data_IF_799679949153
#
_entry.id   IF_799679949153
#
_cell.length_a   1.000
_cell.length_b   1.000
_cell.length_c   1.000
_cell.angle_alpha   90.00
_cell.angle_beta   90.00
_cell.angle_gamma   90.00
#
_symmetry.space_group_name_H-M   'P 1'
#
loop_
_entity.id
_entity.type
_entity.pdbx_description
1 polymer ?
#
# COMPACT_ATOMS: atom_id res chain seq x y z
N UNK A 1 -5.70 23.06 -2.83
CA UNK A 1 -5.53 22.01 -1.79
C UNK A 1 -5.43 20.45 -2.41
N UNK A 2 -4.39 20.02 -1.82
CA UNK A 2 -4.01 18.54 -2.65
C UNK A 2 -4.32 17.98 -2.01
N UNK A 3 -5.47 16.84 -2.88
CA UNK A 3 -6.06 15.78 -2.48
C UNK A 3 -5.39 14.89 -1.38
N UNK A 4 -5.86 14.05 -0.41
CA UNK A 4 -4.78 13.52 0.85
C UNK A 4 -4.36 12.40 0.55
N UNK A 5 -3.56 11.69 0.57
CA UNK A 5 -2.74 11.01 -0.27
C UNK A 5 -3.24 9.65 0.69
N UNK A 6 -3.91 8.55 -0.12
CA UNK A 6 -4.27 7.14 0.88
C UNK A 6 -3.51 5.59 0.56
N UNK A 7 -2.48 5.65 -0.71
CA UNK A 7 -1.67 5.03 -0.89
C UNK A 7 -0.51 5.11 -1.30
N UNK A 8 0.43 4.26 -0.34
CA UNK A 8 1.73 4.02 -0.53
C UNK A 8 2.34 3.32 -1.19
N UNK A 9 2.85 2.85 -2.21
CA UNK A 9 3.76 1.97 -3.56
C UNK A 9 5.40 1.90 -3.14
N UNK A 10 5.92 1.00 -2.92
CA UNK A 10 6.83 0.78 -2.52
C UNK A 10 7.69 -0.09 -3.15
N UNK A 11 8.69 0.11 -4.20
CA UNK A 11 10.00 -0.46 -4.30
C UNK A 11 10.18 -1.88 -2.95
N UNK A 12 11.37 -2.46 -3.09
CA UNK A 12 12.08 -3.41 -2.63
C UNK A 12 13.68 -3.33 -2.43
N UNK A 13 14.09 -3.45 -3.74
CA UNK A 13 15.84 -3.64 -3.67
C UNK A 13 16.17 -2.01 -3.62
N UNK A 14 17.06 -1.53 -2.76
CA UNK A 14 17.68 -0.59 -2.03
C UNK A 14 16.52 0.53 -1.62
N UNK A 15 15.49 0.22 -1.27
CA UNK A 15 14.10 1.13 -1.08
C UNK A 15 13.40 0.47 0.14
N UNK A 16 13.45 -0.62 0.39
CA UNK A 16 12.61 -1.48 1.91
C UNK A 16 13.87 -1.74 2.76
N UNK A 17 14.92 -2.06 1.52
CA UNK A 17 16.22 -3.23 2.65
C UNK A 17 17.40 -2.85 1.23
N UNK A 18 18.64 -2.46 1.82
CA UNK A 18 19.67 -2.79 0.89
C UNK A 18 19.81 -4.19 0.51
N UNK A 19 20.56 -3.66 -1.25
CA UNK A 19 20.96 -4.26 -1.83
C UNK A 19 19.56 -5.41 -2.53
N UNK A 20 20.26 -6.07 -3.92
CA UNK A 20 19.68 -6.91 -4.56
C UNK A 20 19.17 -8.42 -4.24
N UNK A 21 18.51 -8.25 -3.75
CA UNK A 21 17.45 -9.67 -3.32
C UNK A 21 17.81 -11.16 -4.08
N UNK A 22 17.69 -10.45 -5.24
CA UNK A 22 18.09 -12.00 -5.83
C UNK A 22 19.50 -12.26 -6.40
N UNK A 23 20.63 -11.31 -6.20
CA UNK A 23 22.05 -11.57 -6.04
C UNK A 23 22.57 -11.98 -4.64
N UNK A 24 21.80 -11.53 -3.42
CA UNK A 24 22.48 -11.68 -2.00
C UNK A 24 21.66 -12.71 -1.37
N UNK A 25 20.36 -13.09 -1.60
CA UNK A 25 19.65 -13.81 -0.97
C UNK A 25 18.70 -13.13 0.15
N UNK A 26 17.82 -13.32 1.11
CA UNK A 26 16.89 -13.13 2.18
C UNK A 26 18.23 -12.33 3.40
N UNK A 27 19.37 -13.68 3.56
CA UNK A 27 19.82 -13.42 4.45
C UNK A 27 21.06 -12.39 4.82
N UNK A 28 21.41 -11.94 2.88
CA UNK A 28 22.50 -10.53 3.46
C UNK A 28 22.04 -9.69 2.77
N UNK A 29 20.73 -9.25 2.54
CA UNK A 29 19.89 -7.42 2.21
C UNK A 29 20.59 -7.22 3.70
N UNK A 30 20.64 -6.01 3.92
CA UNK A 30 20.99 -4.70 4.53
C UNK A 30 19.45 -4.35 4.80
N UNK A 31 19.72 -4.74 6.58
CA UNK A 31 18.18 -4.30 7.52
C UNK A 31 18.72 -4.83 8.61
N UNK A 32 18.46 -3.79 9.57
CA UNK A 32 18.99 -4.38 10.96
C UNK A 32 20.15 -4.56 11.08
N UNK A 33 20.46 -5.55 11.98
CA UNK A 33 21.92 -5.63 12.39
C UNK A 33 22.75 -4.91 13.31
N UNK A 34 22.47 -3.75 13.81
CA UNK A 34 23.42 -2.42 14.13
C UNK A 34 24.48 -2.50 13.31
N UNK A 35 24.01 -1.98 11.53
CA UNK A 35 24.96 -1.68 11.19
C UNK A 35 24.06 -0.22 9.72
N UNK A 36 24.72 0.46 9.84
CA UNK A 36 24.61 2.30 9.36
C UNK A 36 22.49 2.34 9.12
N UNK A 37 23.47 1.31 7.28
CA UNK A 37 22.44 1.31 6.34
C UNK A 37 21.33 0.43 6.60
N UNK A 38 21.50 -0.98 7.91
CA UNK A 38 20.24 -1.96 7.92
C UNK A 38 19.61 -0.87 9.04
N UNK A 39 19.91 -0.07 10.20
CA UNK A 39 19.13 0.28 10.68
C UNK A 39 18.55 1.95 9.71
N UNK A 40 19.32 2.07 8.99
CA UNK A 40 18.44 2.84 7.95
C UNK A 40 16.90 3.27 7.47
N UNK A 41 17.21 1.58 6.84
CA UNK A 41 16.16 0.96 6.23
C UNK A 41 14.93 0.57 7.54
N UNK A 42 15.46 0.21 8.74
CA UNK A 42 14.79 -0.75 9.74
C UNK A 42 14.04 1.24 9.95
N UNK A 43 14.33 2.13 10.18
CA UNK A 43 13.69 3.32 10.70
C UNK A 43 12.67 3.68 9.52
N UNK A 44 13.49 4.03 8.29
CA UNK A 44 12.36 3.71 7.32
C UNK A 44 11.07 3.15 7.17
N UNK A 45 11.29 1.78 7.33
CA UNK A 45 9.95 0.59 7.57
C UNK A 45 9.26 1.53 8.56
N UNK A 46 9.70 1.46 9.95
CA UNK A 46 8.92 2.04 11.29
C UNK A 46 8.14 3.16 10.87
N UNK A 47 8.76 4.20 10.21
CA UNK A 47 7.90 5.17 9.38
C UNK A 47 6.83 4.55 8.73
N UNK A 48 7.02 3.81 7.54
CA UNK A 48 5.87 3.36 6.95
C UNK A 48 4.69 2.43 8.05
N UNK A 49 5.42 1.98 8.59
CA UNK A 49 4.15 1.02 9.74
C UNK A 49 3.92 2.24 10.93
N UNK A 50 3.86 3.00 10.63
CA UNK A 50 3.13 4.26 11.45
C UNK A 50 2.45 4.89 10.36
N UNK A 51 2.69 5.29 9.32
CA UNK A 51 1.85 5.84 8.16
C UNK A 51 0.54 4.51 7.78
N UNK A 52 0.96 2.89 7.50
CA UNK A 52 0.13 2.00 7.74
C UNK A 52 -1.22 1.60 8.78
N UNK A 53 -0.57 1.95 9.93
CA UNK A 53 -1.44 1.99 11.40
C UNK A 53 -2.30 3.40 11.37
N UNK A 54 -1.71 4.54 10.74
CA UNK A 54 -3.14 5.70 10.63
C UNK A 54 -3.46 5.66 9.09
N UNK A 55 -4.06 4.30 8.77
CA UNK A 55 -4.77 3.69 7.85
C UNK A 55 -4.55 4.28 6.02
N UNK A 56 -3.04 4.45 6.24
CA UNK A 56 -2.71 4.34 4.60
C UNK A 56 -2.40 3.09 4.10
N UNK A 57 -3.07 2.88 2.80
CA UNK A 57 -2.98 1.58 2.39
C UNK A 57 -1.38 1.45 1.85
N UNK A 58 -0.77 0.03 1.79
CA UNK A 58 0.59 0.07 1.40
C UNK A 58 0.58 -0.85 0.10
N UNK A 59 1.47 -0.72 -0.69
CA UNK A 59 1.27 -1.82 -2.11
C UNK A 59 2.86 -1.98 -2.37
N UNK A 60 3.35 -2.84 -3.04
CA UNK A 60 4.62 -3.70 -3.26
C UNK A 60 4.57 -3.43 -4.93
N UNK A 61 5.30 -2.36 -5.75
CA UNK A 61 5.99 -3.01 -6.91
C UNK A 61 7.34 -3.09 -7.14
N UNK A 62 7.74 -4.55 -7.38
CA UNK A 62 9.28 -4.29 -7.78
C UNK A 62 9.72 -5.59 -8.54
N UNK A 63 10.45 -5.31 -9.64
CA UNK A 63 11.25 -6.04 -10.91
C UNK A 63 12.14 -7.17 -9.60
N UNK A 64 12.05 -7.93 -9.35
CA UNK A 64 12.06 -9.04 -8.67
C UNK A 64 11.42 -11.22 -8.79
N UNK A 65 12.22 -11.70 -8.88
CA UNK A 65 11.38 -13.01 -8.66
C UNK A 65 10.30 -13.03 -7.33
N UNK A 66 8.90 -13.17 -7.37
CA UNK A 66 8.21 -12.75 -6.20
C UNK A 66 8.79 -14.28 -5.05
N UNK A 67 8.79 -15.15 -5.26
CA UNK A 67 9.03 -16.50 -4.25
C UNK A 67 10.22 -15.77 -3.45
N UNK A 68 11.47 -14.86 -4.22
CA UNK A 68 12.12 -14.54 -3.61
C UNK A 68 12.44 -13.36 -2.73
N UNK A 69 11.48 -12.68 -3.31
CA UNK A 69 10.99 -11.16 -2.40
C UNK A 69 10.54 -11.54 -0.99
N UNK A 70 9.26 -12.47 -1.50
CA UNK A 70 8.67 -12.70 -0.55
C UNK A 70 9.13 -13.45 1.09
N UNK A 71 10.39 -13.88 0.35
CA UNK A 71 11.39 -15.03 1.76
C UNK A 71 11.58 -14.34 2.34
N UNK A 72 12.12 -13.18 1.80
CA UNK A 72 12.43 -12.03 3.00
C UNK A 72 11.37 -11.51 4.29
N UNK A 73 10.36 -11.64 3.74
CA UNK A 73 9.31 -11.09 4.48
C UNK A 73 8.57 -12.27 5.58
N UNK A 74 9.31 -13.54 5.42
CA UNK A 74 8.78 -15.13 6.15
C UNK A 74 9.98 -14.93 6.58
N UNK A 75 11.21 -14.81 6.08
CA UNK A 75 12.33 -15.91 7.16
C UNK A 75 13.36 -14.62 7.69
N UNK A 76 13.49 -13.03 7.16
CA UNK A 76 14.08 -12.07 7.83
C UNK A 76 13.73 -11.48 9.55
N UNK A 77 13.67 -11.64 10.57
CA UNK A 77 13.56 -11.52 11.86
C UNK A 77 13.66 -9.87 11.77
N UNK A 78 14.58 -9.17 11.42
CA UNK A 78 14.72 -7.97 11.21
C UNK A 78 14.02 -7.30 10.77
N UNK A 79 13.09 -7.61 9.75
CA UNK A 79 11.62 -7.15 8.75
C UNK A 79 10.64 -6.51 9.87
N UNK A 80 10.74 -5.15 10.05
CA UNK A 80 9.13 -4.44 10.67
C UNK A 80 8.38 -4.84 9.89
N UNK A 81 8.19 -4.43 8.47
CA UNK A 81 7.00 -4.60 8.00
C UNK A 81 6.87 -5.74 7.43
N UNK A 82 5.52 -6.57 7.72
CA UNK A 82 5.16 -8.17 7.10
C UNK A 82 4.15 -7.90 6.50
N UNK A 83 4.25 -9.05 5.23
CA UNK A 83 3.40 -8.91 4.16
C UNK A 83 1.93 -8.64 4.44
N UNK A 84 1.55 -8.87 5.54
CA UNK A 84 -0.05 -8.54 6.19
C UNK A 84 -0.24 -7.23 6.44
N UNK A 85 0.55 -6.13 6.04
CA UNK A 85 0.24 -5.08 6.00
C UNK A 85 0.24 -4.03 4.66
N UNK A 86 0.77 -5.17 3.77
CA UNK A 86 0.61 -4.44 2.73
C UNK A 86 -1.14 -5.02 1.97
N UNK A 87 -1.77 -4.30 1.37
CA UNK A 87 -2.96 -4.59 0.88
C UNK A 87 -3.08 -5.55 -0.81
N UNK A 88 -2.00 -5.15 -1.30
CA UNK A 88 -1.68 -5.97 -2.67
C UNK A 88 -0.10 -5.74 -3.16
N UNK A 89 0.32 -6.54 -4.03
CA UNK A 89 1.77 -6.21 -4.41
C UNK A 89 2.24 -7.06 -6.06
N UNK A 90 3.07 -6.47 -6.61
CA UNK A 90 3.11 -6.65 -8.18
C UNK A 90 4.62 -6.98 -8.14
N UNK A 91 5.06 -7.82 -8.03
CA UNK A 91 6.40 -8.49 -7.78
C UNK A 91 6.89 -9.42 -8.91
N UNK A 92 7.54 -8.56 -10.10
CA UNK A 92 7.27 -9.34 -11.36
C UNK A 92 8.20 -8.49 -12.09
N UNK A 93 7.89 -8.71 -13.65
CA UNK A 93 9.93 -8.61 -14.32
C UNK A 93 9.48 -7.63 -15.49
N UNK A 94 7.28 -7.40 -15.13
CA UNK A 94 6.61 -6.41 -16.26
C UNK A 94 7.39 -4.75 -15.53
N UNK A 95 6.77 -3.92 -16.60
CA UNK A 95 6.62 -2.52 -16.59
C UNK A 95 5.94 -1.80 -15.20
N UNK A 96 6.55 -1.10 -14.30
CA UNK A 96 6.09 -0.66 -13.02
C UNK A 96 4.79 0.28 -13.22
N UNK A 97 4.47 1.10 -14.64
CA UNK A 97 3.35 1.64 -14.34
C UNK A 97 2.15 0.78 -15.08
N UNK A 98 2.45 -0.38 -15.95
CA UNK A 98 1.31 -1.39 -15.93
C UNK A 98 1.32 -1.64 -14.79
N UNK A 99 1.68 -2.48 -14.14
CA UNK A 99 1.72 -2.53 -12.18
C UNK A 99 0.69 -1.84 -11.59
N UNK A 100 1.54 -0.43 -11.63
CA UNK A 100 0.60 0.49 -11.30
C UNK A 100 -0.75 0.38 -10.97
N UNK A 101 -0.68 0.76 -12.79
CA UNK A 101 -2.39 0.90 -12.85
C UNK A 101 -3.35 -0.13 -12.80
N UNK A 102 -2.45 -1.52 -12.94
CA UNK A 102 -3.66 -3.01 -12.14
C UNK A 102 -3.97 -2.57 -10.52
N UNK A 103 -2.87 -2.15 -9.43
CA UNK A 103 -2.98 -1.66 -8.18
C UNK A 103 -4.25 -1.18 -8.16
N UNK A 104 -4.09 0.18 -8.54
CA UNK A 104 -5.09 1.47 -8.75
C UNK A 104 -6.91 0.69 -9.11
N UNK A 105 -6.53 0.21 -10.31
CA UNK A 105 -7.50 -0.59 -10.19
C UNK A 105 -8.36 -1.49 -9.70
N UNK A 106 -6.93 -2.44 -9.01
CA UNK A 106 -7.78 -3.09 -8.03
C UNK A 106 -7.89 -2.74 -6.66
N UNK A 107 -7.73 -1.92 -6.30
CA UNK A 107 -7.23 -0.79 -5.47
C UNK A 107 -8.87 0.39 -5.02
N UNK A 108 -9.18 0.53 -5.95
CA UNK A 108 -10.35 1.47 -7.04
C UNK A 108 -9.75 2.93 -6.28
N UNK A 109 -8.87 2.83 -6.53
CA UNK A 109 -8.17 4.44 -6.21
C UNK A 109 -7.80 5.21 -7.57
N UNK A 110 -7.89 6.38 -7.34
CA UNK A 110 -6.59 7.10 -7.89
C UNK A 110 -5.68 7.75 -8.21
N UNK A 111 -5.16 8.27 -9.31
CA UNK A 111 -3.46 8.47 -9.32
C UNK A 111 -3.30 9.59 -8.38
N UNK A 112 -4.40 10.55 -8.08
CA UNK A 112 -4.17 11.55 -7.27
C UNK A 112 -3.98 11.61 -5.75
N UNK A 113 -4.15 10.16 -5.25
CA UNK A 113 -4.21 9.72 -4.12
C UNK A 113 -3.03 8.54 -3.47
N UNK A 114 -2.58 8.66 -4.51
CA UNK A 114 -1.06 7.91 -4.79
C UNK A 114 0.21 8.50 -4.38
N UNK A 115 0.96 8.42 -3.76
CA UNK A 115 2.62 7.99 -3.73
C UNK A 115 3.40 7.28 -4.06
N UNK A 116 4.27 7.54 -4.69
CA UNK A 116 5.26 6.05 -5.23
C UNK A 116 6.82 6.34 -4.76
N UNK A 117 7.22 5.37 -4.30
CA UNK A 117 8.50 5.52 -3.78
C UNK A 117 9.53 3.92 -4.35
N UNK A 118 10.73 4.77 -4.96
CA UNK A 118 11.44 3.89 -5.91
C UNK A 118 13.21 4.64 -5.57
N UNK A 119 14.05 4.07 -5.11
CA UNK A 119 15.37 4.54 -5.51
C UNK A 119 16.08 4.94 -6.74
N UNK A 120 15.46 3.90 -7.93
CA UNK A 120 15.65 4.00 -9.75
C UNK A 120 15.08 5.41 -10.04
N UNK A 121 15.96 6.33 -10.25
CA UNK A 121 15.60 7.29 -11.06
C UNK A 121 15.10 7.30 -12.15
N UNK A 122 14.69 5.97 -13.00
CA UNK A 122 14.59 5.86 -14.78
C UNK A 122 13.06 5.53 -14.00
N UNK A 123 12.56 4.61 -13.31
CA UNK A 123 11.62 3.72 -12.74
C UNK A 123 10.48 4.87 -12.39
N UNK A 124 11.18 5.95 -11.56
CA UNK A 124 10.68 7.32 -10.99
C UNK A 124 10.15 8.02 -12.34
N UNK A 125 11.11 8.47 -13.32
CA UNK A 125 10.38 8.95 -14.41
C UNK A 125 9.77 8.57 -15.24
N UNK A 126 9.92 7.11 -15.44
CA UNK A 126 8.76 6.62 -15.90
C UNK A 126 7.28 6.78 -15.35
N UNK A 127 7.12 6.29 -14.15
CA UNK A 127 5.56 6.37 -13.38
C UNK A 127 5.47 8.09 -13.24
N UNK A 128 6.31 9.28 -12.94
CA UNK A 128 5.77 10.52 -13.50
C UNK A 128 5.66 10.72 -14.64
N UNK A 129 6.02 10.15 -15.91
CA UNK A 129 5.16 10.04 -17.59
C UNK A 129 4.05 9.62 -17.84
N UNK A 130 3.83 8.25 -16.92
CA UNK A 130 2.54 7.26 -17.01
C UNK A 130 1.19 7.92 -16.52
N UNK A 131 1.98 8.68 -15.22
CA UNK A 131 1.09 8.91 -14.05
C UNK A 131 1.08 10.30 -13.48
N UNK A 132 1.37 11.54 -14.46
CA UNK A 132 1.17 13.06 -13.96
C UNK A 132 0.80 13.10 -12.23
N UNK A 133 -0.37 12.72 -11.84
CA UNK A 133 -1.12 12.60 -10.91
C UNK A 133 -0.14 12.48 -9.12
N UNK A 134 0.29 10.94 -9.54
CA UNK A 134 0.88 10.28 -8.72
C UNK A 134 2.15 11.30 -8.08
N UNK A 135 2.07 11.46 -6.77
CA UNK A 135 3.54 11.94 -6.22
C UNK A 135 4.67 11.34 -5.89
N UNK A 136 5.75 11.41 -6.67
CA UNK A 136 6.95 10.89 -6.76
C UNK A 136 7.92 11.69 -6.44
N UNK A 137 7.93 11.45 -5.40
CA UNK A 137 9.79 12.05 -4.75
C UNK A 137 10.95 11.75 -5.13
N UNK A 138 12.08 12.74 -5.23
CA UNK A 138 13.15 12.40 -5.12
C UNK A 138 13.64 11.70 -4.01
N UNK A 139 14.67 10.87 -4.01
CA UNK A 139 15.46 10.23 -3.36
C UNK A 139 16.57 10.23 -3.51
N UNK A 140 17.53 10.53 -2.21
CA UNK A 140 18.78 10.92 -2.12
C UNK A 140 19.65 9.48 -2.45
N UNK A 141 20.38 9.59 -2.32
CA UNK A 141 21.67 8.24 -2.41
C UNK A 141 21.64 7.87 -1.43
N UNK A 142 21.49 8.57 -0.06
CA UNK A 142 21.67 7.92 1.16
C UNK A 142 20.36 7.46 1.80
N UNK A 143 20.40 5.77 2.05
CA UNK A 143 19.04 5.85 2.37
C UNK A 143 18.42 6.31 3.96
N UNK A 144 19.64 6.94 4.55
CA UNK A 144 19.33 7.69 6.20
C UNK A 144 18.45 8.44 5.90
N UNK A 145 18.15 9.03 5.12
CA UNK A 145 17.60 10.70 4.70
C UNK A 145 16.19 10.01 3.93
N UNK A 146 15.80 8.79 3.80
CA UNK A 146 14.21 8.39 3.31
C UNK A 146 13.19 8.32 4.38
N UNK A 147 13.33 8.32 5.58
CA UNK A 147 12.40 8.56 6.69
C UNK A 147 12.03 10.10 6.59
N UNK A 148 13.06 11.46 6.15
CA UNK A 148 13.15 12.51 6.37
C UNK A 148 12.19 13.12 5.28
N UNK A 149 12.46 12.64 3.68
CA UNK A 149 11.83 12.45 2.72
C UNK A 149 10.32 12.45 3.18
N UNK A 150 10.30 10.91 3.72
CA UNK A 150 8.42 10.43 3.99
C UNK A 150 8.00 11.14 4.79
N UNK A 151 8.89 11.87 5.55
CA UNK A 151 8.01 12.99 6.35
C UNK A 151 7.59 14.81 5.65
N UNK A 152 8.61 14.60 4.96
CA UNK A 152 8.31 15.89 4.80
C UNK A 152 7.23 16.73 3.48
N UNK A 153 6.88 15.24 2.92
CA UNK A 153 5.64 15.00 2.16
C UNK A 153 4.44 15.69 2.23
N UNK A 154 4.45 15.81 3.87
CA UNK A 154 3.16 16.21 4.74
C UNK A 154 1.72 15.79 4.21
N UNK A 155 1.32 14.92 2.73
CA UNK A 155 0.27 14.29 2.31
C UNK A 155 -0.44 13.44 2.87
N UNK A 156 0.46 12.55 4.50
CA UNK A 156 -0.39 11.61 4.91
C UNK A 156 -1.34 12.24 6.18
N UNK A 157 -1.03 13.53 6.09
CA UNK A 157 -2.17 14.36 7.14
C UNK A 157 -3.19 13.95 6.95
N UNK A 158 -4.17 13.35 8.02
CA UNK A 158 -6.01 13.13 7.95
C UNK A 158 -6.03 13.54 8.90
N UNK A 159 -6.49 15.08 9.27
CA UNK A 159 -6.98 15.55 10.22
C UNK A 159 -7.99 14.13 11.79
N UNK A 160 -8.29 13.11 10.91
CA UNK A 160 -8.97 12.47 11.24
C UNK A 160 -9.10 10.78 11.29
N UNK A 161 -8.64 9.95 12.17
CA UNK A 161 -8.33 8.65 11.79
C UNK A 161 -9.72 8.24 12.01
N UNK A 162 -10.49 6.94 11.32
CA UNK A 162 -11.64 6.48 11.56
C UNK A 162 -11.31 5.31 11.97
N UNK A 163 -12.09 4.31 12.56
CA UNK A 163 -12.22 2.75 12.85
C UNK A 163 -12.08 2.44 11.37
N UNK A 164 -13.03 3.10 10.88
CA UNK A 164 -12.93 2.30 9.10
C UNK A 164 -11.41 2.33 8.33
N UNK A 165 -10.34 3.47 8.67
CA UNK A 165 -9.46 3.82 7.70
C UNK A 165 -8.36 2.93 8.35
N UNK A 166 -8.85 2.12 9.56
CA UNK A 166 -7.62 1.40 10.55
C UNK A 166 -7.76 -0.31 9.63
N UNK A 167 -8.92 -0.27 9.56
CA UNK A 167 -9.46 -1.57 8.87
C UNK A 167 -9.32 -1.49 7.37
N UNK A 168 -8.92 -0.44 6.80
CA UNK A 168 -9.09 -0.40 5.14
C UNK A 168 -8.69 -1.73 4.51
N UNK A 169 -6.75 -1.55 4.96
CA UNK A 169 -6.48 -2.67 4.84
C UNK A 169 -7.11 -4.47 4.57
N UNK A 170 -7.96 -4.45 5.81
CA UNK A 170 -8.52 -5.63 5.41
C UNK A 170 -9.59 -5.89 4.97
N UNK A 171 -10.36 -4.48 4.33
CA UNK A 171 -11.81 -4.40 3.91
C UNK A 171 -11.67 -4.77 2.10
N UNK A 172 -10.07 -4.59 1.34
CA UNK A 172 -9.96 -4.66 0.29
C UNK A 172 -9.37 -5.69 0.28
N UNK A 173 -8.42 -6.69 1.14
CA UNK A 173 -7.99 -8.09 0.99
C UNK A 173 -9.28 -8.87 1.27
N UNK A 174 -10.23 -8.84 1.70
CA UNK A 174 -11.72 -9.43 2.02
C UNK A 174 -12.47 -8.81 0.98
N UNK A 175 -12.03 -7.92 0.39
CA UNK A 175 -13.14 -7.53 -1.48
C UNK A 175 -12.65 -8.23 -2.15
N UNK A 176 -11.17 -8.97 -2.47
CA UNK A 176 -9.89 -9.01 -2.93
C UNK A 176 -10.06 -10.85 -3.35
N UNK A 177 -10.39 -11.58 -1.88
CA UNK A 177 -11.30 -12.83 -2.09
C UNK A 177 -12.78 -12.96 -2.27
N UNK A 178 -13.56 -11.84 -2.21
CA UNK A 178 -14.96 -11.93 -2.93
C UNK A 178 -14.50 -12.24 -4.49
N UNK A 179 -13.94 -11.13 -4.92
CA UNK A 179 -13.53 -10.96 -6.18
C UNK A 179 -13.06 -12.23 -7.42
N UNK A 180 -12.22 -13.09 -6.19
CA UNK A 180 -11.54 -14.03 -6.95
C UNK A 180 -13.06 -15.28 -6.41
N UNK A 181 -13.51 -15.40 -5.14
CA UNK A 181 -14.48 -16.43 -5.14
C UNK A 181 -16.07 -15.88 -6.50
N UNK A 182 -16.11 -14.86 -7.15
CA UNK A 182 -17.10 -14.59 -8.05
C UNK A 182 -16.51 -15.09 -9.11
N UNK A 183 -15.48 -14.96 -9.44
CA UNK A 183 -15.13 -16.01 -10.64
C UNK A 183 -15.18 -17.58 -10.96
N UNK A 184 -15.29 -18.23 -9.83
CA UNK A 184 -15.76 -19.48 -9.55
C UNK A 184 -17.02 -19.74 -9.39
N UNK A 185 -18.16 -18.97 -9.52
CA UNK A 185 -19.56 -18.85 -10.16
C UNK A 185 -19.76 -18.70 -11.26
N UNK A 186 -20.55 -19.78 -11.68
CA UNK A 186 -21.48 -19.95 -13.16
C UNK A 186 -22.51 -18.96 -13.21
N UNK A 187 -23.16 -18.59 -11.92
CA UNK A 187 -24.17 -17.75 -12.06
C UNK A 187 -24.11 -16.79 -10.92
N UNK A 188 -24.45 -15.37 -11.19
CA UNK A 188 -24.38 -14.40 -10.41
C UNK A 188 -25.16 -14.34 -9.25
N UNK A 189 -26.46 -15.12 -9.41
CA UNK A 189 -27.61 -15.31 -8.21
C UNK A 189 -26.73 -16.17 -7.56
N UNK A 190 -26.08 -17.36 -7.94
CA UNK A 190 -25.90 -18.38 -6.72
C UNK A 190 -24.46 -17.19 -6.14
N UNK A 191 -23.82 -16.90 -6.57
CA UNK A 191 -22.38 -15.93 -5.92
C UNK A 191 -23.24 -15.28 -4.93
N UNK A 192 -24.33 -14.55 -5.30
CA UNK A 192 -24.85 -13.45 -4.23
C UNK A 192 -25.51 -14.19 -3.10
N UNK A 193 -26.35 -15.14 -3.43
CA UNK A 193 -26.80 -15.80 -2.04
C UNK A 193 -25.57 -17.20 -1.06
N UNK A 194 -23.98 -17.13 -2.07
CA UNK A 194 -23.15 -18.02 -1.07
C UNK A 194 -22.81 -16.75 0.04
N UNK A 195 -22.88 -15.35 -0.06
CA UNK A 195 -22.32 -14.43 0.25
C UNK A 195 -23.17 -14.19 1.85
N UNK A 196 -24.68 -14.37 2.04
CA UNK A 196 -25.46 -14.71 3.33
C UNK A 196 -25.59 -13.03 3.54
N UNK A 197 -25.44 -12.27 2.51
CA UNK A 197 -25.86 -10.76 3.28
C UNK A 197 -26.95 -10.92 4.11
N UNK A 198 -26.95 -10.48 4.96
CA UNK A 198 -28.05 -9.81 6.22
C UNK A 198 -28.15 -8.19 5.66
N UNK A 199 -29.25 -7.87 5.49
CA UNK A 199 -29.37 -5.95 5.68
C UNK A 199 -30.54 -5.69 6.86
N UNK A 200 -30.28 -4.63 7.32
CA UNK A 200 -30.25 -4.53 8.54
C UNK A 200 -30.99 -2.71 7.75
N UNK A 201 -32.52 -2.82 8.13
CA UNK A 201 -32.73 -1.12 7.75
C UNK A 201 -33.46 -0.48 9.13
N UNK A 202 -32.91 0.50 9.26
CA UNK A 202 -33.04 1.68 10.38
C UNK A 202 -33.54 3.32 10.42
N UNK A 203 -34.50 3.15 11.05
CA UNK A 203 -34.56 5.49 10.98
C UNK A 203 -33.50 5.75 11.40
N UNK A 204 -33.15 7.08 11.02
CA UNK A 204 -32.08 7.56 11.46
C UNK A 204 -32.53 8.21 12.91
N UNK A 205 -31.67 7.84 13.99
CA UNK A 205 -31.66 8.51 15.59
C UNK A 205 -30.61 9.10 15.62
N UNK A 206 -30.35 9.04 17.19
CA UNK A 206 -29.51 9.52 17.98
C UNK A 206 -28.01 8.92 18.26
N UNK A 207 -27.95 7.83 17.56
CA UNK A 207 -27.69 6.64 17.74
C UNK A 207 -26.42 6.66 16.54
N UNK A 208 -27.24 6.25 15.72
CA UNK A 208 -26.91 6.23 13.73
C UNK A 208 -26.52 7.88 12.68
N UNK A 209 -26.81 8.74 13.94
CA UNK A 209 -26.97 10.09 12.83
C UNK A 209 -25.47 9.80 12.62
N UNK A 210 -24.40 10.47 13.12
CA UNK A 210 -23.73 10.82 13.00
C UNK A 210 -22.80 9.76 12.00
N UNK A 211 -23.02 8.57 11.99
CA UNK A 211 -22.66 7.77 11.23
C UNK A 211 -23.31 7.79 9.45
N UNK A 212 -24.53 8.07 9.51
CA UNK A 212 -24.59 8.71 8.66
C UNK A 212 -24.46 10.19 7.74
N UNK A 213 -24.07 10.52 8.34
CA UNK A 213 -23.67 11.97 8.29
C UNK A 213 -21.96 12.00 7.61
N UNK A 214 -21.04 10.87 7.85
CA UNK A 214 -20.17 10.25 8.03
C UNK A 214 -20.14 9.89 6.38
N UNK A 215 -21.14 9.35 5.98
CA UNK A 215 -21.48 8.74 5.00
C UNK A 215 -21.82 9.56 3.96
N UNK A 216 -22.64 9.88 4.12
CA UNK A 216 -22.92 11.34 3.13
C UNK A 216 -22.23 11.86 2.59
N UNK A 217 -21.19 12.74 3.38
CA UNK A 217 -19.83 13.26 3.12
C UNK A 217 -18.73 12.80 2.58
N UNK A 218 -19.18 11.51 2.44
CA UNK A 218 -17.79 10.42 1.85
C UNK A 218 -18.39 9.59 0.71
N UNK A 219 -19.62 10.07 0.42
CA UNK A 219 -20.60 9.59 -1.20
C UNK A 219 -20.11 11.04 -1.97
N UNK A 220 -19.48 11.15 -2.60
CA UNK A 220 -19.52 11.92 -4.29
C UNK A 220 -20.97 11.87 -4.91
N UNK A 221 -21.50 11.31 -4.53
CA UNK A 221 -22.72 11.30 -5.43
C UNK A 221 -24.01 11.96 -4.83
N UNK A 222 -23.97 13.18 -4.43
CA UNK A 222 -25.19 14.14 -4.03
C UNK A 222 -24.48 15.80 -4.55
#
# INVERSE_FOLDING_TARGET
TTSPKKLLVLDLDNTLWGGIIGEVGWKKINIGGHHYLGEAFQDFQNKIKTLKNKGIQLAIISKNEEKVALEAFKKNREMILKLNDFATWRINWEDKAKNLSEILEELNLNEDSCVFFDDNMNERNRIKTSFPKVLVPELPNDPSYYTEELQKLNCFNTNQVTKEDLLRTKYYKDELKRKKQKKNFISHSDWLKSLKIKVNIEKINNENKMRVLQLINKTNQM
#
